data_IF_403781567453
#
_entry.id   IF_403781567453
#
_cell.length_a   1.000
_cell.length_b   1.000
_cell.length_c   1.000
_cell.angle_alpha   90.00
_cell.angle_beta   90.00
_cell.angle_gamma   90.00
#
_symmetry.space_group_name_H-M   'P 1'
#
loop_
_entity.id
_entity.type
_entity.pdbx_description
1 polymer ?
#
# COMPACT_ATOMS: atom_id res chain seq x y z
N UNK A 1 42.19 26.81 11.23
CA UNK A 1 41.25 26.12 10.37
C UNK A 1 39.57 26.01 11.48
N UNK A 2 38.72 26.33 10.47
CA UNK A 2 37.70 26.14 11.28
C UNK A 2 37.07 24.82 10.91
N UNK A 3 36.82 24.12 12.05
CA UNK A 3 36.00 22.64 11.78
C UNK A 3 35.50 22.36 11.05
N UNK A 4 34.98 21.33 9.73
CA UNK A 4 33.84 21.04 8.50
C UNK A 4 32.78 21.31 9.20
N UNK A 5 31.87 22.14 9.10
CA UNK A 5 30.74 21.62 9.40
C UNK A 5 29.54 20.75 8.81
N UNK A 6 29.52 20.15 9.50
CA UNK A 6 28.76 18.35 9.58
C UNK A 6 27.53 18.87 9.09
N UNK A 7 27.56 19.25 7.41
CA UNK A 7 26.47 19.49 6.48
C UNK A 7 25.14 18.19 6.67
N UNK A 8 25.12 17.56 8.05
CA UNK A 8 24.25 16.66 8.01
C UNK A 8 22.98 17.30 7.91
N UNK A 9 21.79 16.47 6.68
CA UNK A 9 20.75 16.19 7.00
C UNK A 9 20.44 15.90 8.61
N UNK A 10 19.59 17.54 9.15
CA UNK A 10 19.14 16.85 10.33
C UNK A 10 18.15 16.30 10.81
N UNK A 11 17.26 16.06 9.50
CA UNK A 11 16.37 14.79 9.69
C UNK A 11 16.17 14.23 8.15
N UNK A 12 15.59 12.69 8.10
CA UNK A 12 15.38 13.21 6.47
C UNK A 12 13.78 13.75 6.67
N UNK A 13 13.46 14.42 5.73
CA UNK A 13 12.07 14.72 5.31
C UNK A 13 11.38 15.06 4.00
N UNK A 14 11.14 14.10 3.33
CA UNK A 14 10.41 13.86 2.31
C UNK A 14 10.01 15.35 1.57
N UNK A 15 9.03 15.98 2.19
CA UNK A 15 8.37 17.54 2.46
C UNK A 15 9.79 18.59 2.10
N UNK A 16 11.05 18.90 2.61
CA UNK A 16 12.00 19.40 2.57
C UNK A 16 12.00 19.82 0.98
N UNK A 17 12.03 18.75 0.20
CA UNK A 17 12.17 19.18 -1.73
C UNK A 17 10.74 19.18 -2.35
N UNK A 18 9.61 19.09 -2.06
CA UNK A 18 8.48 18.90 -2.47
C UNK A 18 7.22 19.10 -1.75
N UNK A 19 6.02 19.42 -2.46
CA UNK A 19 4.85 19.33 -1.92
C UNK A 19 4.17 18.13 -0.88
N UNK A 20 3.78 18.49 0.18
CA UNK A 20 2.74 17.22 0.75
C UNK A 20 1.68 17.54 1.04
N UNK A 21 0.77 17.24 -0.15
CA UNK A 21 -0.46 18.10 -0.76
C UNK A 21 -0.38 19.24 -0.49
N UNK A 22 -1.11 19.76 0.66
CA UNK A 22 -1.28 21.41 0.97
C UNK A 22 -0.22 21.89 1.35
N UNK A 23 0.83 21.11 2.05
CA UNK A 23 1.86 21.66 2.76
C UNK A 23 3.01 22.22 2.04
N UNK A 24 3.08 23.56 2.51
CA UNK A 24 3.92 23.57 1.43
C UNK A 24 5.94 23.49 1.78
N UNK A 25 6.48 23.61 0.64
CA UNK A 25 8.03 22.72 0.91
C UNK A 25 8.71 23.82 1.98
N UNK A 26 9.98 22.90 2.62
CA UNK A 26 10.63 23.63 3.28
C UNK A 26 10.44 23.86 4.73
N UNK A 27 10.67 24.59 5.76
CA UNK A 27 10.37 25.46 7.09
C UNK A 27 10.02 23.73 7.92
N UNK A 28 11.37 22.61 7.60
CA UNK A 28 10.74 21.57 8.60
C UNK A 28 11.07 22.06 10.05
N UNK A 29 9.75 21.31 10.68
CA UNK A 29 10.43 21.54 12.32
C UNK A 29 9.94 19.87 12.61
N UNK A 30 11.37 20.00 13.38
CA UNK A 30 11.68 18.61 14.02
C UNK A 30 10.90 18.02 15.17
N UNK A 31 9.93 17.05 15.29
CA UNK A 31 9.48 16.60 16.82
C UNK A 31 10.30 15.20 16.82
N UNK A 32 10.75 15.18 18.07
CA UNK A 32 11.32 13.77 18.52
C UNK A 32 10.31 12.94 19.72
N UNK A 33 9.53 12.21 19.26
CA UNK A 33 8.47 11.77 20.38
C UNK A 33 9.85 10.15 20.86
N UNK A 34 9.46 10.04 22.00
CA UNK A 34 9.93 8.93 23.15
C UNK A 34 9.11 7.95 22.80
N UNK A 35 9.40 6.51 22.04
CA UNK A 35 8.68 5.38 21.74
C UNK A 35 9.03 4.75 22.46
N UNK A 36 8.78 3.37 22.77
CA UNK A 36 8.97 1.61 23.54
C UNK A 36 9.82 1.25 23.25
N UNK A 37 10.60 1.83 21.92
CA UNK A 37 11.45 1.30 20.73
C UNK A 37 12.84 2.17 21.03
N UNK A 38 12.46 3.52 20.75
CA UNK A 38 13.76 4.46 21.15
C UNK A 38 13.32 6.06 20.66
N UNK A 39 13.73 6.77 20.93
CA UNK A 39 13.64 7.93 20.36
C UNK A 39 13.24 8.25 18.37
N UNK A 40 12.17 8.46 18.19
CA UNK A 40 11.52 8.68 16.67
C UNK A 40 11.27 10.25 16.69
N UNK A 41 12.21 10.69 15.55
CA UNK A 41 12.24 11.89 14.88
C UNK A 41 11.43 12.22 13.67
N UNK A 42 10.31 12.97 13.36
CA UNK A 42 9.62 13.10 12.19
C UNK A 42 9.65 14.71 12.44
N UNK A 43 9.04 15.54 10.94
CA UNK A 43 9.26 16.48 10.48
C UNK A 43 7.33 16.57 10.78
N UNK A 44 7.42 17.53 11.92
CA UNK A 44 5.74 17.79 12.71
C UNK A 44 4.67 18.31 11.39
N UNK A 45 5.78 19.82 10.44
CA UNK A 45 5.00 20.09 9.40
C UNK A 45 4.20 18.70 8.63
N UNK A 46 5.51 17.97 7.87
CA UNK A 46 5.02 17.27 7.05
C UNK A 46 4.28 16.17 7.01
N UNK A 47 5.18 15.44 8.25
CA UNK A 47 4.45 13.88 8.60
C UNK A 47 3.63 14.14 10.16
N UNK A 48 3.06 12.80 10.15
CA UNK A 48 2.29 12.66 11.31
C UNK A 48 2.54 11.41 11.89
N UNK A 49 1.86 10.95 12.93
CA UNK A 49 2.12 9.26 13.55
C UNK A 49 0.79 8.61 12.87
N UNK A 50 0.91 7.61 12.53
CA UNK A 50 -0.05 6.47 11.92
C UNK A 50 -1.18 5.93 13.20
N UNK A 51 -2.45 6.69 12.20
CA UNK A 51 -3.29 6.49 13.21
C UNK A 51 -3.92 5.05 13.52
N UNK A 52 -3.84 4.14 12.33
CA UNK A 52 -4.05 2.43 11.74
C UNK A 52 -3.35 1.41 12.94
N UNK A 53 -3.15 2.31 14.27
CA UNK A 53 -1.95 1.67 14.93
C UNK A 53 -0.61 0.89 15.23
N UNK A 54 0.05 1.66 14.29
CA UNK A 54 1.17 1.31 14.06
C UNK A 54 1.92 2.65 14.55
N UNK A 55 2.37 2.17 16.38
CA UNK A 55 2.09 3.11 17.19
C UNK A 55 3.91 3.88 16.98
N UNK A 56 5.00 3.18 16.15
CA UNK A 56 5.99 3.46 15.75
C UNK A 56 6.60 4.23 14.89
N UNK A 57 5.14 4.09 13.82
CA UNK A 57 5.50 5.13 12.36
C UNK A 57 5.17 5.59 12.04
N UNK A 58 5.16 6.91 11.47
CA UNK A 58 4.99 8.40 10.65
C UNK A 58 4.37 7.97 9.20
N UNK A 59 3.57 8.58 9.02
CA UNK A 59 3.45 9.00 7.10
C UNK A 59 3.56 10.49 6.95
N UNK A 60 3.33 11.01 5.84
CA UNK A 60 2.83 12.27 5.36
C UNK A 60 1.52 12.38 5.69
N UNK A 61 1.29 13.68 5.68
CA UNK A 61 -0.15 14.31 6.00
C UNK A 61 -0.95 14.07 4.90
N UNK A 62 -0.06 14.15 3.31
CA UNK A 62 -1.07 13.54 2.03
C UNK A 62 -1.39 12.12 2.28
N UNK A 63 -0.75 11.18 3.07
CA UNK A 63 -1.09 9.68 2.93
C UNK A 63 -2.15 9.24 3.85
N UNK A 64 -2.98 7.98 3.76
CA UNK A 64 -4.00 7.94 4.31
C UNK A 64 -3.10 7.14 5.74
N UNK A 65 -1.79 6.15 5.43
CA UNK A 65 -1.47 5.38 6.42
C UNK A 65 0.37 5.49 6.28
N UNK A 66 0.75 4.90 6.95
CA UNK A 66 2.17 4.74 7.01
C UNK A 66 2.48 3.38 5.71
N UNK A 67 3.83 3.24 5.38
CA UNK A 67 4.36 1.87 4.37
C UNK A 67 3.77 0.58 4.47
N UNK A 68 3.51 0.52 5.56
CA UNK A 68 2.96 -0.72 6.57
C UNK A 68 1.67 -0.99 6.45
N UNK A 69 0.86 0.02 6.56
CA UNK A 69 -0.84 0.15 6.35
C UNK A 69 -1.00 -0.18 4.81
N UNK A 70 -0.13 0.91 3.96
CA UNK A 70 -0.25 0.63 2.13
C UNK A 70 0.37 -0.34 2.06
N UNK A 71 0.88 -1.28 2.66
CA UNK A 71 1.60 -2.36 2.13
C UNK A 71 0.23 -3.51 2.50
N UNK A 72 -0.26 -3.40 3.66
CA UNK A 72 -1.20 -4.55 4.23
C UNK A 72 -2.39 -4.61 3.15
N UNK A 73 -3.13 -2.98 3.02
CA UNK A 73 -3.72 -2.94 2.20
C UNK A 73 -3.74 -3.51 0.93
N UNK A 74 -2.48 -2.92 -0.17
CA UNK A 74 -2.49 -3.26 -1.52
C UNK A 74 -2.16 -5.51 -1.56
N UNK A 75 -1.77 -6.08 -0.25
CA UNK A 75 -1.74 -7.52 -0.43
C UNK A 75 -3.26 -7.79 -0.50
N UNK A 76 -4.57 -7.46 0.42
CA UNK A 76 -5.72 -7.52 0.38
C UNK A 76 -5.90 -7.10 -0.35
N UNK A 77 -5.74 -6.15 -1.25
CA UNK A 77 -6.60 -5.80 -2.92
C UNK A 77 -6.38 -7.04 -3.88
N UNK A 78 -4.77 -6.93 -3.72
CA UNK A 78 -4.33 -8.30 -4.65
C UNK A 78 -4.67 -9.66 -4.45
N UNK A 79 -4.85 -9.92 -3.30
CA UNK A 79 -5.56 -11.76 -2.61
C UNK A 79 -7.08 -11.35 -3.22
N UNK A 80 -7.79 -10.30 -3.05
CA UNK A 80 -9.02 -9.91 -3.37
C UNK A 80 -9.49 -10.65 -5.04
N UNK A 81 -8.35 -9.56 -5.62
CA UNK A 81 -8.73 -9.61 -7.32
C UNK A 81 -8.33 -11.41 -7.64
N UNK A 82 -7.21 -12.04 -6.57
CA UNK A 82 -6.81 -13.32 -7.45
C UNK A 82 -7.86 -14.34 -7.10
N UNK A 83 -8.58 -13.75 -5.59
CA UNK A 83 -9.78 -15.13 -5.39
C UNK A 83 -11.22 -14.61 -6.60
N UNK A 84 -10.84 -13.57 -7.02
CA UNK A 84 -12.03 -12.92 -8.58
C UNK A 84 -11.56 -13.67 -9.15
N UNK A 85 -10.55 -13.83 -9.80
CA UNK A 85 -9.49 -14.85 -11.05
C UNK A 85 -9.69 -16.01 -10.93
N UNK A 86 -9.46 -16.77 -9.89
CA UNK A 86 -9.62 -17.79 -9.65
C UNK A 86 -11.33 -18.59 -9.77
N UNK A 87 -12.45 -17.65 -9.64
CA UNK A 87 -13.04 -18.00 -9.49
C UNK A 87 -13.89 -17.82 -10.89
N UNK A 88 -13.60 -16.87 -11.73
CA UNK A 88 -13.94 -16.67 -13.01
C UNK A 88 -13.13 -18.06 -13.95
N UNK A 89 -11.95 -18.05 -13.42
CA UNK A 89 -11.34 -19.56 -13.97
C UNK A 89 -11.79 -20.80 -13.77
N UNK A 90 -12.56 -21.03 -12.77
CA UNK A 90 -13.15 -22.10 -12.57
C UNK A 90 -14.59 -22.33 -13.13
N UNK A 91 -15.52 -21.29 -13.30
CA UNK A 91 -16.31 -21.05 -13.83
C UNK A 91 -16.36 -21.41 -15.62
N UNK A 92 -15.39 -20.44 -16.13
CA UNK A 92 -14.88 -21.04 -17.37
C UNK A 92 -14.37 -22.18 -17.76
N UNK A 93 -14.25 -22.79 -16.73
CA UNK A 93 -13.36 -24.20 -16.74
C UNK A 93 -14.28 -25.61 -16.94
N UNK A 94 -15.70 -25.28 -16.18
CA UNK A 94 -16.77 -25.72 -16.09
C UNK A 94 -17.28 -25.65 -17.18
N UNK A 95 -17.92 -24.47 -17.81
CA UNK A 95 -18.09 -24.40 -19.68
C UNK A 95 -17.31 -24.94 -20.52
N UNK A 96 -16.48 -24.84 -20.54
CA UNK A 96 -15.11 -25.76 -21.48
C UNK A 96 -15.05 -26.95 -21.43
N UNK A 97 -15.25 -27.57 -19.84
CA UNK A 97 -15.42 -29.36 -19.74
C UNK A 97 -16.47 -29.78 -20.05
N UNK A 98 -17.83 -28.69 -19.73
CA UNK A 98 -19.50 -29.21 -20.52
C UNK A 98 -19.23 -28.91 -22.08
N UNK A 99 -18.66 -28.21 -23.17
CA UNK A 99 -18.91 -28.17 -24.11
C UNK A 99 -17.80 -29.31 -24.88
N UNK A 100 -16.35 -29.53 -24.13
CA UNK A 100 -15.69 -30.27 -24.67
C UNK A 100 -16.20 -31.74 -24.48
N UNK A 101 -16.52 -31.96 -23.26
CA UNK A 101 -17.41 -33.21 -23.01
C UNK A 101 -18.98 -33.47 -22.76
N UNK A 102 -19.60 -33.22 -23.46
CA UNK A 102 -21.44 -33.14 -23.66
C UNK A 102 -21.35 -34.16 -23.18
N UNK A 103 -22.55 -34.17 -21.96
CA UNK A 103 -23.38 -35.31 -21.74
C UNK A 103 -23.26 -36.40 -22.43
N UNK A 104 -23.71 -37.55 -22.50
CA UNK A 104 -23.73 -39.11 -23.34
C UNK A 104 -25.72 -38.49 -24.09
N UNK A 105 -26.34 -37.91 -23.42
CA UNK A 105 -27.92 -37.63 -23.99
C UNK A 105 -28.08 -36.97 -24.89
N UNK A 106 -27.02 -36.08 -25.73
CA UNK A 106 -27.33 -35.86 -27.26
C UNK A 106 -28.11 -36.72 -27.83
N UNK A 107 -29.09 -37.56 -27.87
CA UNK A 107 -29.56 -38.27 -28.60
C UNK A 107 -29.41 -37.29 -29.96
N UNK A 108 -29.43 -37.91 -31.03
CA UNK A 108 -29.25 -37.80 -32.20
C UNK A 108 -30.99 -37.16 -32.67
N UNK A 109 -31.00 -36.42 -33.58
CA UNK A 109 -32.19 -36.52 -34.03
C UNK A 109 -32.36 -37.33 -35.15
N UNK A 110 -33.53 -37.79 -35.08
CA UNK A 110 -34.02 -38.93 -35.63
C UNK A 110 -34.48 -38.06 -36.91
N UNK A 111 -33.36 -38.25 -37.95
CA UNK A 111 -33.91 -37.66 -39.77
C UNK A 111 -35.21 -37.71 -40.05
N UNK A 112 -36.11 -36.99 -40.33
CA UNK A 112 -37.28 -37.27 -40.99
C UNK A 112 -37.25 -37.90 -42.30
#
# INVERSE_FOLDING_TARGET
MPKGANTGTKHHCPGQGGWVGEWSPGGCDVQTVETKMGKLSYCKKHSMPCCNGCKYWFHLKNQEGCQSCLSRWRAEVKQNQKAREAQKASEKQKVDAEFWNPGKDRKKPKKP
#
